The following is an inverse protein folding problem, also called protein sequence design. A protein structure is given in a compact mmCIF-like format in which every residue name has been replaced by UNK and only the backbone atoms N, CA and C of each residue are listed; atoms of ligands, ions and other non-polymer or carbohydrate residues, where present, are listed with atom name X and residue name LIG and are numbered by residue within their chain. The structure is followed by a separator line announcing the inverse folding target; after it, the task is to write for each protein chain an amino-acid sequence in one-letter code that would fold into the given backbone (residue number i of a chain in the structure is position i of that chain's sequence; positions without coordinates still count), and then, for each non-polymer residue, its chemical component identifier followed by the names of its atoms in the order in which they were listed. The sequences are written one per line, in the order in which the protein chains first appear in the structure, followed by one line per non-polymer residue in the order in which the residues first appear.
data_IF_846123188236
#
_entry.id   IF_846123188236
#
_cell.length_a   1.000
_cell.length_b   1.000
_cell.length_c   1.000
_cell.angle_alpha   90.00
_cell.angle_beta   90.00
_cell.angle_gamma   90.00
#
_symmetry.space_group_name_H-M   'P 1'
#
loop_
_entity.id
_entity.type
_entity.pdbx_description
1 polymer ?
#
# COMPACT_ATOMS: atom_id res chain seq x y z
N UNK A 1 -29.61 6.53 9.81
CA UNK A 1 -30.24 5.60 9.18
C UNK A 1 -29.19 5.35 7.47
N UNK A 2 -28.88 3.49 7.89
CA UNK A 2 -28.30 2.95 6.65
C UNK A 2 -28.71 3.19 5.25
N UNK A 3 -26.93 3.22 4.52
CA UNK A 3 -27.57 3.94 3.14
C UNK A 3 -27.52 3.03 2.21
N UNK A 4 -28.54 2.23 2.80
CA UNK A 4 -28.87 0.20 1.96
C UNK A 4 -30.42 0.37 1.38
N UNK A 5 -31.04 1.62 1.28
CA UNK A 5 -32.44 1.72 0.67
C UNK A 5 -32.67 2.66 -0.25
N UNK A 6 -32.12 3.44 -1.06
CA UNK A 6 -32.49 3.56 -2.80
C UNK A 6 -32.22 2.40 -3.35
N UNK A 7 -32.75 1.95 -3.73
CA UNK A 7 -33.11 1.05 -4.98
C UNK A 7 -34.49 0.84 -4.99
N UNK A 8 -35.26 1.80 -6.20
CA UNK A 8 -36.25 1.66 -6.95
C UNK A 8 -36.57 2.29 -7.70
N UNK A 9 -35.59 3.09 -9.00
CA UNK A 9 -36.68 3.81 -10.20
C UNK A 9 -35.31 3.05 -11.10
N UNK A 10 -35.57 2.64 -11.99
CA UNK A 10 -35.26 2.07 -13.69
C UNK A 10 -32.96 2.50 -13.57
N UNK A 11 -32.25 1.35 -13.37
CA UNK A 11 -30.97 1.96 -13.42
C UNK A 11 -30.09 0.31 -14.59
N UNK A 12 -29.31 1.20 -14.92
CA UNK A 12 -28.19 0.68 -15.99
C UNK A 12 -27.85 -0.35 -14.73
N UNK A 13 -27.32 -1.91 -15.10
CA UNK A 13 -26.62 -2.49 -14.30
C UNK A 13 -25.10 -1.23 -13.63
N UNK A 14 -24.86 -1.47 -12.69
CA UNK A 14 -23.82 -0.72 -12.47
C UNK A 14 -22.59 -0.70 -13.20
N UNK A 15 -22.05 0.37 -13.58
CA UNK A 15 -20.90 0.88 -13.93
C UNK A 15 -20.00 -0.24 -13.69
N UNK A 16 -18.92 -1.04 -14.32
CA UNK A 16 -17.83 -1.67 -14.22
C UNK A 16 -17.06 -0.73 -13.54
N UNK A 17 -16.13 -1.73 -12.08
CA UNK A 17 -15.23 -0.10 -11.60
C UNK A 17 -13.84 -0.99 -12.10
N UNK A 18 -13.20 0.22 -13.02
CA UNK A 18 -11.94 0.14 -13.69
C UNK A 18 -10.85 0.26 -12.75
N UNK A 19 -9.78 0.31 -13.15
CA UNK A 19 -8.09 0.58 -12.47
C UNK A 19 -7.83 1.71 -12.13
N UNK A 20 -7.99 2.27 -12.95
CA UNK A 20 -8.30 3.83 -13.46
C UNK A 20 -9.03 4.76 -11.80
N UNK A 21 -10.25 4.04 -11.77
CA UNK A 21 -11.08 4.76 -10.82
C UNK A 21 -11.12 4.24 -9.25
N UNK A 22 -9.58 3.94 -9.68
CA UNK A 22 -9.29 2.84 -7.59
C UNK A 22 -7.83 3.33 -7.91
N UNK A 23 -7.26 3.15 -8.88
CA UNK A 23 -5.96 3.55 -8.21
C UNK A 23 -5.25 4.43 -9.31
N UNK A 24 -4.47 5.25 -9.03
CA UNK A 24 -3.18 6.32 -9.07
C UNK A 24 -1.86 6.36 -8.88
N UNK A 25 -0.92 6.29 -9.87
CA UNK A 25 0.16 6.61 -9.57
C UNK A 25 0.26 8.12 -10.42
N UNK A 26 0.76 8.97 -9.40
CA UNK A 26 0.89 9.95 -9.96
C UNK A 26 1.94 11.20 -10.00
N UNK A 27 2.57 11.82 -10.64
CA UNK A 27 4.50 12.44 -10.42
C UNK A 27 3.57 14.29 -10.40
N UNK A 28 3.76 14.89 -9.75
CA UNK A 28 4.02 16.09 -9.97
C UNK A 28 4.60 16.93 -9.74
N UNK A 29 5.01 18.55 -10.40
CA UNK A 29 6.57 19.09 -9.36
C UNK A 29 6.04 19.93 -8.52
N UNK A 30 6.70 20.13 -7.24
CA UNK A 30 6.04 20.86 -5.96
C UNK A 30 6.36 22.19 -6.49
N UNK A 31 5.23 23.20 -5.83
CA UNK A 31 4.78 24.94 -6.14
C UNK A 31 5.31 25.66 -5.06
N UNK A 32 5.51 25.11 -3.93
CA UNK A 32 5.58 25.86 -2.49
C UNK A 32 4.92 26.46 -2.46
N UNK A 33 3.25 26.26 -2.47
CA UNK A 33 2.19 26.79 -1.89
C UNK A 33 1.18 25.76 -2.00
N UNK A 34 -0.36 26.06 -1.56
CA UNK A 34 -1.03 25.82 -1.27
C UNK A 34 -1.75 24.41 -3.30
N UNK A 35 -1.84 23.33 -3.27
CA UNK A 35 -1.84 23.06 -4.51
C UNK A 35 -3.47 21.63 -4.52
N UNK A 36 -4.09 21.79 -5.30
CA UNK A 36 -4.84 20.89 -5.48
C UNK A 36 -5.00 20.23 -6.79
N UNK A 37 -5.05 18.69 -6.70
CA UNK A 37 -4.80 17.95 -7.87
C UNK A 37 -5.92 16.55 -8.07
N UNK A 38 -6.87 17.23 -9.18
CA UNK A 38 -7.43 16.67 -9.56
C UNK A 38 -7.63 15.65 -10.88
N UNK A 39 -7.32 14.26 -10.43
CA UNK A 39 -6.47 13.21 -10.68
C UNK A 39 -7.75 11.95 -11.59
N UNK A 40 -9.06 12.54 -11.12
CA UNK A 40 -10.51 11.58 -11.19
C UNK A 40 -10.27 10.77 -10.59
N UNK A 41 -9.85 10.54 -8.76
CA UNK A 41 -10.09 9.44 -8.41
C UNK A 41 -11.01 10.04 -6.80
N UNK A 42 -12.38 9.22 -6.76
CA UNK A 42 -13.19 10.18 -5.62
C UNK A 42 -12.45 9.52 -4.03
N UNK A 43 -12.07 10.37 -3.16
CA UNK A 43 -11.21 9.81 -2.28
C UNK A 43 -12.36 10.43 -0.53
N UNK A 44 -13.47 11.29 -1.65
CA UNK A 44 -14.61 11.86 -0.71
C UNK A 44 -15.29 11.03 0.08
N UNK A 45 -16.23 10.54 -1.03
CA UNK A 45 -17.21 9.97 -1.05
C UNK A 45 -17.51 8.33 -1.01
N UNK A 46 -16.19 7.57 -1.44
CA UNK A 46 -15.84 6.30 -1.84
C UNK A 46 -14.76 5.94 -0.22
N UNK A 47 -14.07 7.06 -0.04
CA UNK A 47 -12.57 6.45 1.07
C UNK A 47 -11.62 6.08 0.18
N UNK A 48 -10.48 6.42 0.69
CA UNK A 48 -9.05 6.31 0.26
C UNK A 48 -7.85 6.56 1.02
N UNK A 49 -6.87 6.43 0.45
CA UNK A 49 -5.52 6.57 0.56
C UNK A 49 -4.49 8.11 -0.31
N UNK A 50 -3.95 8.54 0.43
CA UNK A 50 -2.84 9.25 -0.51
C UNK A 50 -1.32 9.21 0.18
N UNK A 51 -0.66 8.32 -0.62
CA UNK A 51 0.68 8.14 0.06
C UNK A 51 1.72 8.69 -0.91
N UNK A 52 1.81 10.14 -0.47
CA UNK A 52 3.05 11.11 -0.95
C UNK A 52 4.57 10.84 -0.69
N UNK A 53 5.78 10.86 -1.79
CA UNK A 53 7.11 10.83 -1.77
C UNK A 53 7.41 11.54 -2.33
N UNK A 54 8.63 12.53 -1.86
CA UNK A 54 9.98 13.29 -2.34
C UNK A 54 10.75 12.80 -3.31
N UNK A 55 10.94 12.64 -4.35
CA UNK A 55 11.67 11.69 -5.04
C UNK A 55 13.06 12.89 -5.40
N UNK A 56 13.28 14.15 -4.89
CA UNK A 56 14.44 14.77 -4.82
C UNK A 56 15.11 14.91 -3.53
N UNK A 57 14.72 15.07 -2.46
CA UNK A 57 14.97 14.91 -1.39
C UNK A 57 14.49 13.78 -0.10
N UNK A 58 15.16 13.75 0.88
CA UNK A 58 15.55 12.86 1.66
C UNK A 58 14.44 13.23 3.00
N UNK A 59 13.33 13.29 2.25
CA UNK A 59 12.01 13.34 3.23
C UNK A 59 10.99 12.13 3.49
N UNK A 60 10.97 11.99 5.07
CA UNK A 60 9.61 11.03 4.84
C UNK A 60 8.33 11.21 4.61
N UNK A 61 7.91 9.81 3.91
CA UNK A 61 6.60 9.77 3.51
C UNK A 61 5.44 10.05 4.41
N UNK A 62 4.87 10.80 3.46
CA UNK A 62 3.29 10.73 3.93
C UNK A 62 1.95 10.04 3.41
N UNK A 63 1.25 9.41 4.73
CA UNK A 63 0.16 8.64 4.21
C UNK A 63 -0.79 9.58 5.18
N UNK A 64 -1.96 9.63 4.30
CA UNK A 64 -3.51 10.53 4.66
C UNK A 64 -4.22 10.04 4.36
N UNK A 65 -5.55 9.34 4.90
CA UNK A 65 -6.48 8.80 4.91
C UNK A 65 -7.74 9.45 5.04
N UNK A 66 -9.32 9.15 4.39
CA UNK A 66 -10.31 9.15 5.08
C UNK A 66 -11.12 9.18 5.81
N UNK A 67 -10.39 7.79 6.59
CA UNK A 67 -10.86 7.43 8.08
C UNK A 67 -10.47 8.36 9.28
N UNK A 68 -9.32 8.76 9.01
CA UNK A 68 -8.44 9.68 9.72
C UNK A 68 -8.45 11.06 9.57
N UNK A 69 -8.77 11.18 8.44
CA UNK A 69 -9.53 12.51 7.98
C UNK A 69 -7.35 13.24 7.59
N UNK A 70 -7.71 14.21 6.24
CA UNK A 70 -6.22 14.58 5.26
C UNK A 70 -5.02 15.09 6.39
N UNK A 71 -4.87 15.49 7.51
CA UNK A 71 -4.40 16.53 8.28
C UNK A 71 -3.65 15.28 9.67
N UNK A 72 -4.38 14.00 9.35
CA UNK A 72 -3.40 12.92 10.18
C UNK A 72 -2.95 11.82 9.27
N UNK A 73 -1.61 12.39 9.63
CA UNK A 73 -0.40 11.75 8.67
C UNK A 73 0.25 10.71 9.42
N UNK A 74 0.60 9.51 8.84
CA UNK A 74 1.63 8.92 8.93
C UNK A 74 2.69 8.92 8.06
N UNK A 75 4.04 8.25 8.68
CA UNK A 75 5.26 7.96 8.05
C UNK A 75 5.51 6.45 7.85
N UNK A 76 5.44 6.01 6.80
CA UNK A 76 6.09 4.45 6.68
C UNK A 76 7.27 3.89 6.69
N UNK A 77 8.37 5.15 6.91
CA UNK A 77 9.42 5.31 7.27
C UNK A 77 10.16 4.96 8.60
N UNK A 78 8.67 5.19 9.26
CA UNK A 78 9.16 5.30 11.01
C UNK A 78 8.15 5.00 12.00
N UNK A 79 8.36 4.51 13.04
CA UNK A 79 7.82 3.71 14.03
C UNK A 79 6.67 4.88 14.75
N UNK A 80 6.96 6.28 14.55
CA UNK A 80 6.56 7.23 14.91
C UNK A 80 4.77 7.19 14.96
N UNK A 81 3.88 7.54 16.05
CA UNK A 81 2.69 7.98 16.48
C UNK A 81 2.02 8.49 14.78
N UNK A 82 0.61 8.89 15.01
CA UNK A 82 0.31 9.91 14.27
C UNK A 82 0.71 11.24 14.54
N UNK A 83 0.52 11.73 13.54
CA UNK A 83 0.84 13.39 13.76
C UNK A 83 -0.20 14.40 13.24
N UNK A 84 -0.68 15.27 13.53
CA UNK A 84 -1.52 16.32 12.93
C UNK A 84 -0.17 17.16 12.27
N UNK A 85 -0.83 17.52 10.72
CA UNK A 85 0.29 18.46 10.08
C UNK A 85 -1.11 19.04 9.13
N UNK A 86 -1.04 20.02 9.58
CA UNK A 86 -2.44 20.85 8.62
C UNK A 86 -1.78 21.64 7.21
N UNK A 87 -0.57 21.40 7.01
CA UNK A 87 0.29 21.71 5.60
C UNK A 87 0.79 20.78 4.50
N UNK A 88 0.47 19.41 5.25
CA UNK A 88 0.40 18.71 4.37
C UNK A 88 -0.38 18.10 3.57
N UNK A 89 -0.77 16.92 3.50
CA UNK A 89 -2.61 16.18 2.57
C UNK A 89 -3.48 17.48 3.46
N UNK A 90 -4.39 18.66 2.91
CA UNK A 90 -4.88 19.12 3.78
C UNK A 90 -6.57 18.20 3.68
N UNK A 91 -6.96 18.18 2.07
CA UNK A 91 -8.60 17.42 2.23
C UNK A 91 -8.15 16.58 1.51
N UNK A 92 -9.03 15.58 1.20
CA UNK A 92 -9.49 14.31 0.26
C UNK A 92 -11.04 14.97 -0.39
N UNK A 93 -10.92 15.25 -1.96
CA UNK A 93 -11.80 15.44 -2.71
C UNK A 93 -12.45 14.33 -3.34
N UNK A 94 -13.55 15.09 -3.94
CA UNK A 94 -14.15 13.94 -5.13
C UNK A 94 -13.65 13.83 -6.51
N UNK A 95 -12.32 13.84 -6.30
CA UNK A 95 -11.37 14.25 -7.63
C UNK A 95 -10.09 13.90 -7.41
N UNK A 96 -9.65 13.56 -5.92
CA UNK A 96 -8.58 13.54 -5.85
C UNK A 96 -8.01 13.93 -4.36
N UNK A 97 -7.15 15.09 -4.28
CA UNK A 97 -6.61 15.69 -2.76
C UNK A 97 -6.11 16.63 -3.43
N UNK A 98 -6.24 17.55 -2.08
CA UNK A 98 -5.23 18.69 -1.74
C UNK A 98 -4.20 19.10 -0.90
N UNK A 99 -2.79 19.57 -0.86
CA UNK A 99 -1.70 19.70 -0.77
C UNK A 99 -1.74 21.61 0.12
N UNK A 100 -0.75 21.19 1.23
CA UNK A 100 -0.21 22.56 1.38
C UNK A 100 1.47 22.42 1.61
N UNK A 101 2.06 23.21 1.83
CA UNK A 101 3.50 23.56 1.38
C UNK A 101 4.47 23.17 2.23
N UNK A 102 4.65 21.85 2.98
CA UNK A 102 5.23 21.12 3.76
C UNK A 102 6.34 20.46 2.52
N UNK A 103 7.63 20.69 3.14
CA UNK A 103 8.80 20.10 2.34
C UNK A 103 8.19 18.75 1.59
N UNK A 104 7.49 17.57 2.57
CA UNK A 104 7.60 16.06 2.80
C UNK A 104 6.67 16.00 1.43
N UNK A 105 5.90 17.03 1.11
CA UNK A 105 4.87 16.72 -0.15
C UNK A 105 4.71 18.35 -1.18
N UNK A 106 5.15 19.41 -1.01
CA UNK A 106 4.81 20.50 -2.34
C UNK A 106 6.05 21.50 -2.03
N UNK A 107 7.50 21.16 -1.87
CA UNK A 107 8.39 22.18 -1.90
C UNK A 107 8.81 22.66 -3.76
N UNK A 108 8.89 23.93 -3.65
CA UNK A 108 9.16 24.49 -4.83
C UNK A 108 10.04 24.24 -5.73
N UNK A 109 9.99 23.44 -6.90
CA UNK A 109 10.75 22.67 -7.83
C UNK A 109 11.32 21.31 -7.52
N UNK A 110 10.99 20.66 -6.98
CA UNK A 110 11.54 19.23 -6.43
C UNK A 110 10.27 18.23 -7.24
N UNK A 111 10.28 17.27 -7.58
CA UNK A 111 9.73 16.11 -8.24
C UNK A 111 8.89 15.13 -7.02
N UNK A 112 7.54 14.83 -6.88
CA UNK A 112 7.14 13.82 -6.02
C UNK A 112 6.02 12.67 -6.70
N UNK A 113 5.63 12.17 -6.22
CA UNK A 113 4.68 10.94 -6.47
C UNK A 113 3.76 10.65 -5.90
N UNK A 114 2.54 10.84 -5.94
CA UNK A 114 1.28 10.31 -4.94
C UNK A 114 0.90 8.94 -5.86
N UNK A 115 1.10 8.12 -4.64
CA UNK A 115 0.38 6.67 -5.01
C UNK A 115 -0.98 7.52 -4.14
N UNK A 116 -2.20 6.72 -4.83
CA UNK A 116 -3.27 6.98 -4.65
C UNK A 116 -4.32 6.34 -4.65
N UNK A 117 -5.33 5.00 -3.36
CA UNK A 117 -5.80 4.18 -3.27
C UNK A 117 -7.43 4.20 -3.15
N UNK A 118 -8.54 4.40 -3.72
CA UNK A 118 -9.58 4.08 -3.37
C UNK A 118 -10.01 2.94 -2.42
N UNK A 119 -10.54 3.32 -1.42
CA UNK A 119 -11.94 2.12 -1.24
C UNK A 119 -12.26 1.54 -2.01
N UNK A 120 -11.93 0.06 -2.57
CA UNK A 120 -13.29 -0.44 -3.38
C UNK A 120 -13.09 -2.38 -2.94
N UNK A 121 -14.42 -2.92 -2.76
CA UNK A 121 -14.61 -4.41 -3.08
C UNK A 121 -13.36 -5.17 -4.06
N UNK A 122 -12.88 -5.65 -3.94
CA UNK A 122 -12.02 -6.60 -4.14
C UNK A 122 -10.24 -5.70 -4.70
N UNK A 123 -10.55 -4.71 -4.12
CA UNK A 123 -9.33 -3.84 -4.52
C UNK A 123 -8.29 -3.27 -3.01
N UNK A 124 -9.05 -2.36 -2.12
CA UNK A 124 -8.27 -1.80 -1.15
C UNK A 124 -9.74 -1.46 -0.11
N UNK A 125 -9.00 -1.52 1.11
CA UNK A 125 -9.83 -1.22 1.96
C UNK A 125 -9.10 -0.44 3.54
N UNK A 126 -10.06 0.46 4.10
CA UNK A 126 -9.04 1.14 5.12
C UNK A 126 -10.26 0.51 6.36
N UNK A 127 -9.15 0.20 7.74
CA UNK A 127 -10.05 -0.22 8.72
C UNK A 127 -9.58 0.13 9.79
N UNK A 128 -9.83 1.58 10.36
CA UNK A 128 -10.06 1.92 11.92
C UNK A 128 -10.29 1.23 12.90
N UNK A 129 -9.59 1.00 14.22
CA UNK A 129 -10.21 -0.09 15.03
C UNK A 129 -9.72 0.51 16.75
N UNK A 130 -10.36 0.49 17.51
CA UNK A 130 -9.60 0.58 18.93
C UNK A 130 -9.21 -0.33 19.77
N UNK A 131 -8.41 -0.71 20.13
CA UNK A 131 -7.60 -2.19 20.76
C UNK A 131 -8.63 -2.41 21.82
N UNK A 132 -8.43 -3.44 22.47
CA UNK A 132 -9.36 -4.14 23.35
C UNK A 132 -8.73 -5.29 24.28
N UNK A 133 -7.66 -4.92 24.19
CA UNK A 133 -6.42 -5.57 25.11
C UNK A 133 -7.06 -7.49 24.81
N UNK A 134 -7.65 -7.99 24.20
CA UNK A 134 -7.91 -9.06 24.77
C UNK A 134 -7.93 -9.67 22.76
N UNK A 135 -6.62 -11.25 23.12
CA UNK A 135 -6.58 -11.87 21.40
C UNK A 135 -7.41 -12.44 21.10
N UNK A 136 -7.28 -12.57 19.84
CA UNK A 136 -8.47 -12.82 18.79
C UNK A 136 -9.55 -11.81 18.42
N UNK A 137 -9.25 -10.47 18.24
CA UNK A 137 -10.09 -9.50 18.50
C UNK A 137 -10.46 -9.83 16.89
N UNK A 138 -11.86 -9.73 16.33
CA UNK A 138 -12.28 -10.02 15.26
C UNK A 138 -12.39 -8.29 14.62
N UNK A 139 -12.43 -8.06 13.18
CA UNK A 139 -12.06 -6.56 12.86
C UNK A 139 -12.57 -7.29 11.60
N UNK A 140 -13.41 -6.76 10.94
CA UNK A 140 -14.31 -6.71 10.16
C UNK A 140 -14.08 -5.96 8.49
N UNK A 141 -13.62 -5.99 7.45
CA UNK A 141 -13.54 -5.42 6.06
C UNK A 141 -14.13 -5.74 5.12
N UNK A 142 -14.19 -4.81 4.05
CA UNK A 142 -14.97 -4.61 2.44
C UNK A 142 -14.34 -5.03 1.61
N UNK A 143 -13.37 -5.93 1.47
CA UNK A 143 -12.79 -6.73 0.09
C UNK A 143 -13.68 -7.46 -0.24
N UNK A 144 -14.70 -8.44 0.15
CA UNK A 144 -15.11 -9.31 -0.79
C UNK A 144 -14.16 -10.09 -1.18
N UNK A 145 -13.19 -10.60 -1.08
CA UNK A 145 -12.24 -11.33 -1.66
C UNK A 145 -10.95 -11.41 -0.51
N UNK A 146 -10.02 -12.32 -0.78
CA UNK A 146 -9.06 -12.42 -0.15
C UNK A 146 -8.15 -11.65 -0.23
N UNK A 147 -7.63 -11.35 1.41
CA UNK A 147 -6.87 -10.33 1.51
C UNK A 147 -5.55 -10.72 1.56
N UNK A 148 -4.51 -10.13 0.01
CA UNK A 148 -3.37 -10.24 -0.23
C UNK A 148 -2.44 -9.97 0.64
N UNK A 149 -2.57 -8.30 1.06
CA UNK A 149 -1.35 -7.81 2.23
C UNK A 149 -2.09 -6.99 2.61
N UNK A 150 -1.61 -7.15 4.24
CA UNK A 150 -2.04 -5.92 5.34
C UNK A 150 -1.04 -5.11 5.78
N UNK A 151 -1.50 -4.00 6.02
CA UNK A 151 -0.31 -3.05 6.99
C UNK A 151 -1.56 -2.93 8.03
N UNK A 152 -0.81 -3.03 9.28
CA UNK A 152 -1.35 -2.56 10.67
C UNK A 152 -0.42 -1.35 11.85
N UNK A 153 -0.98 -0.07 11.33
CA UNK A 153 -0.07 0.70 12.28
C UNK A 153 -1.30 1.03 13.66
N UNK A 154 -0.38 1.06 14.88
CA UNK A 154 -0.57 2.21 16.09
C UNK A 154 -0.65 3.61 15.55
N UNK A 155 -1.62 4.29 16.10
CA UNK A 155 -2.23 5.66 15.55
C UNK A 155 -1.59 6.62 17.30
N UNK A 156 -1.88 6.07 18.97
CA UNK A 156 -1.74 6.91 20.11
C UNK A 156 -0.17 6.57 20.06
N UNK A 157 0.71 5.59 19.95
CA UNK A 157 1.89 5.42 20.32
C UNK A 157 2.67 5.00 19.11
N UNK A 158 4.89 4.91 19.54
CA UNK A 158 5.17 4.61 18.78
C UNK A 158 5.15 3.07 18.49
N UNK A 159 5.10 2.35 17.46
CA UNK A 159 4.81 0.87 17.27
C UNK A 159 5.50 0.84 15.62
N UNK A 160 6.04 -0.28 15.22
CA UNK A 160 6.74 -0.58 13.59
C UNK A 160 5.05 -1.08 12.89
N UNK A 161 5.00 -0.69 11.87
CA UNK A 161 4.56 -1.10 11.17
C UNK A 161 4.13 -2.90 10.56
N UNK A 162 2.96 -3.56 10.94
CA UNK A 162 3.31 -4.76 11.23
C UNK A 162 2.76 -5.47 9.53
N UNK A 163 3.44 -6.31 8.87
CA UNK A 163 2.69 -6.11 7.17
C UNK A 163 2.24 -8.10 7.12
N UNK A 164 1.29 -8.17 7.09
CA UNK A 164 0.80 -10.03 6.60
C UNK A 164 1.16 -9.85 5.04
N UNK A 165 1.30 -10.92 4.33
CA UNK A 165 1.44 -11.29 3.16
C UNK A 165 1.31 -12.70 3.01
N UNK A 166 0.68 -13.01 1.97
CA UNK A 166 -0.61 -14.24 2.07
C UNK A 166 0.27 -15.37 1.74
N UNK A 167 1.44 -14.98 1.28
CA UNK A 167 2.59 -16.26 0.91
C UNK A 167 3.29 -16.41 1.92
N UNK A 168 3.19 -16.24 3.16
CA UNK A 168 3.83 -16.11 4.24
C UNK A 168 3.30 -16.62 5.46
N UNK A 169 2.11 -16.78 5.20
CA UNK A 169 1.03 -17.25 6.15
C UNK A 169 1.06 -16.06 7.51
N UNK A 170 -0.23 -16.21 8.32
CA UNK A 170 -0.32 -15.60 9.14
C UNK A 170 0.44 -15.66 10.35
N UNK A 171 1.34 -16.90 10.28
CA UNK A 171 2.27 -16.75 11.36
C UNK A 171 3.42 -16.12 11.47
N UNK A 172 3.89 -15.30 10.28
CA UNK A 172 4.90 -14.87 9.47
C UNK A 172 4.60 -13.03 9.69
N UNK A 173 5.01 -12.41 10.12
CA UNK A 173 5.09 -10.64 9.73
C UNK A 173 6.46 -10.19 8.75
N UNK A 174 6.56 -8.66 8.33
CA UNK A 174 7.56 -8.04 8.20
C UNK A 174 7.29 -6.76 8.80
N UNK A 175 7.69 -6.19 8.49
CA UNK A 175 7.42 -4.52 9.23
C UNK A 175 7.97 -3.50 8.02
N UNK A 176 7.07 -2.39 7.52
CA UNK A 176 7.20 -1.85 6.78
C UNK A 176 8.18 -0.22 6.70
N UNK A 177 8.37 -0.27 8.08
CA UNK A 177 9.42 0.62 8.18
C UNK A 177 10.87 0.08 8.14
N UNK A 178 11.22 -1.37 8.04
CA UNK A 178 12.57 -1.72 8.00
C UNK A 178 12.60 -2.73 6.94
N UNK A 179 14.06 -2.54 6.88
CA UNK A 179 14.74 -3.25 5.80
C UNK A 179 14.73 -5.00 6.33
N UNK A 180 14.34 -5.13 7.60
CA UNK A 180 14.87 -7.29 7.96
C UNK A 180 13.60 -7.75 7.28
N UNK A 181 14.24 -9.54 7.62
CA UNK A 181 13.97 -10.62 7.13
C UNK A 181 12.82 -10.55 7.97
N UNK A 182 11.81 -11.57 7.44
CA UNK A 182 10.26 -12.09 7.71
C UNK A 182 10.87 -12.47 9.53
N UNK A 183 9.54 -11.82 9.98
CA UNK A 183 9.29 -12.59 11.38
C UNK A 183 8.55 -13.78 11.52
N UNK A 184 9.09 -14.36 12.57
CA UNK A 184 8.09 -15.47 13.32
C UNK A 184 8.95 -17.14 12.88
N UNK A 185 7.75 -17.75 12.75
CA UNK A 185 6.60 -18.15 13.23
C UNK A 185 6.41 -17.66 14.68
N UNK A 186 5.05 -16.42 14.55
CA UNK A 186 4.50 -16.35 15.80
C UNK A 186 2.94 -16.22 15.50
N UNK A 187 1.89 -16.29 16.88
CA UNK A 187 0.85 -16.15 17.27
C UNK A 187 0.33 -14.76 18.17
N UNK A 188 1.15 -14.06 18.20
CA UNK A 188 1.09 -12.98 18.53
C UNK A 188 1.03 -11.68 17.46
N UNK A 189 0.37 -11.94 16.55
CA UNK A 189 0.16 -10.34 15.61
C UNK A 189 -1.04 -10.89 14.70
N UNK A 190 -1.31 -11.48 13.87
CA UNK A 190 -2.99 -12.14 13.31
C UNK A 190 -3.29 -13.55 14.02
N UNK A 191 -3.78 -13.36 15.27
CA UNK A 191 -3.89 -14.98 15.74
C UNK A 191 -4.64 -14.38 17.27
N UNK A 192 -4.82 -15.37 18.04
CA UNK A 192 -5.65 -15.40 19.07
C UNK A 192 -4.29 -15.90 20.44
N UNK A 193 -3.07 -15.77 20.08
CA UNK A 193 -1.74 -16.49 21.11
C UNK A 193 -2.04 -17.38 21.10
N UNK A 194 -2.51 -18.44 20.88
CA UNK A 194 -2.82 -20.10 20.60
C UNK A 194 -2.71 -20.50 19.35
N UNK A 195 -3.32 -19.75 18.47
CA UNK A 195 -3.15 -19.85 16.82
C UNK A 195 -2.66 -18.68 16.01
N UNK A 196 -1.83 -18.67 15.04
CA UNK A 196 -2.52 -17.74 13.72
C UNK A 196 -3.08 -17.97 13.33
N UNK A 197 -4.19 -17.18 12.64
CA UNK A 197 -5.83 -17.38 12.27
C UNK A 197 -4.72 -16.30 11.04
N UNK A 198 -5.13 -16.58 9.83
CA UNK A 198 -5.19 -16.13 8.09
C UNK A 198 -6.56 -14.90 8.08
N UNK A 199 -6.43 -13.92 7.63
CA UNK A 199 -7.29 -13.25 7.52
C UNK A 199 -8.11 -14.09 6.80
N UNK A 200 -9.67 -13.49 6.54
CA UNK A 200 -10.72 -14.18 5.47
C UNK A 200 -11.28 -13.59 4.51
N UNK A 201 -12.92 -13.52 4.23
CA UNK A 201 -12.92 -12.26 3.27
C UNK A 201 -13.46 -11.38 3.54
N UNK A 202 -13.88 -11.71 5.12
CA UNK A 202 -14.93 -10.44 5.47
C UNK A 202 -13.86 -9.92 6.96
N UNK A 203 -13.20 -10.84 7.71
CA UNK A 203 -12.51 -10.47 8.82
C UNK A 203 -11.14 -10.72 9.04
N UNK A 204 -10.52 -10.11 9.78
CA UNK A 204 -9.10 -10.22 10.08
C UNK A 204 -8.87 -10.49 11.32
N UNK A 205 -8.37 -11.28 11.98
CA UNK A 205 -7.91 -11.89 13.57
C UNK A 205 -6.92 -10.82 14.03
N UNK A 206 -6.80 -10.26 14.85
CA UNK A 206 -5.34 -9.63 15.73
C UNK A 206 -5.56 -10.23 17.45
N UNK A 207 -4.11 -10.15 17.95
CA UNK A 207 -3.68 -11.17 19.01
C UNK A 207 -3.90 -9.60 19.98
N UNK A 208 -3.19 -10.16 21.16
CA UNK A 208 -3.40 -8.86 22.32
C UNK A 208 -1.66 -7.75 22.07
N UNK A 209 -1.27 -8.19 20.75
CA UNK A 209 0.29 -7.19 21.34
C UNK A 209 -0.06 -5.97 21.31
N UNK A 210 0.32 -5.55 21.52
CA UNK A 210 0.59 -3.97 21.82
C UNK A 210 0.87 -2.90 20.87
N UNK A 211 1.46 -3.25 19.44
CA UNK A 211 1.65 -3.37 18.09
C UNK A 211 0.31 -3.40 17.58
N UNK A 212 -0.47 -4.01 17.74
CA UNK A 212 -1.91 -4.45 17.07
C UNK A 212 -2.93 -4.41 17.42
N UNK A 213 -2.89 -4.66 19.42
CA UNK A 213 -4.48 -4.52 20.12
C UNK A 213 -4.26 -4.16 21.61
N UNK A 214 -3.53 -3.48 21.92
CA UNK A 214 -3.34 -2.99 23.12
C UNK A 214 -4.68 -2.02 23.63
N UNK A 215 -5.27 -2.28 24.84
CA UNK A 215 -6.28 -2.12 25.04
C UNK A 215 -6.65 -0.60 25.66
N UNK A 216 -7.94 0.34 24.74
CA UNK A 216 -7.88 1.49 24.02
C UNK A 216 -6.69 1.96 23.77
N UNK A 217 -6.16 1.26 23.23
CA UNK A 217 -5.15 1.85 21.62
C UNK A 217 -5.63 2.07 20.37
N UNK A 218 -5.22 2.79 19.37
CA UNK A 218 -5.65 3.10 18.44
C UNK A 218 -4.73 2.77 17.66
N UNK A 219 -5.66 2.25 16.23
CA UNK A 219 -4.88 1.75 15.17
C UNK A 219 -5.64 1.78 13.50
N UNK A 220 -4.85 2.18 12.81
CA UNK A 220 -5.72 1.59 11.64
C UNK A 220 -5.00 0.66 11.31
N UNK A 221 -5.37 -0.17 9.82
CA UNK A 221 -5.40 -1.03 9.35
C UNK A 221 -5.41 -0.94 7.82
N UNK A 222 -4.80 -1.01 6.39
CA UNK A 222 -4.76 -1.15 5.58
C UNK A 222 -4.78 -2.77 4.31
N UNK A 223 -5.91 -2.93 4.16
CA UNK A 223 -5.80 -4.19 2.98
C UNK A 223 -6.14 -3.48 1.67
N UNK A 224 -4.99 -4.50 1.52
CA UNK A 224 -4.96 -5.04 -0.30
C UNK A 224 -5.13 -6.40 -0.47
N UNK A 225 -6.64 -6.58 -1.46
CA UNK A 225 -6.94 -7.60 -2.07
C UNK A 225 -5.80 -8.68 -3.11
N UNK A 226 -6.48 -9.89 -2.86
CA UNK A 226 -5.48 -10.46 -4.08
C UNK A 226 -6.87 -11.25 -4.99
N UNK A 227 -6.57 -10.61 -6.19
CA UNK A 227 -7.52 -11.04 -7.08
C UNK A 227 -6.72 -11.54 -8.50
N UNK A 228 -7.04 -12.67 -8.09
CA UNK A 228 -6.76 -13.45 -9.49
C UNK A 228 -7.10 -13.80 -10.71
N UNK A 229 -8.18 -13.46 -10.72
CA UNK A 229 -9.22 -13.21 -11.88
C UNK A 229 -8.74 -12.37 -13.06
N UNK A 230 -9.09 -13.02 -14.59
CA UNK A 230 -8.59 -12.03 -15.07
C UNK A 230 -9.16 -10.53 -16.00
N UNK A 231 -10.06 -10.54 -14.46
CA UNK A 231 -10.38 -9.31 -14.39
C UNK A 231 -10.26 -8.15 -13.30
N UNK A 232 -9.35 -9.30 -12.14
CA UNK A 232 -8.30 -8.30 -11.21
C UNK A 232 -7.83 -6.85 -11.78
N UNK A 233 -7.53 -6.20 -10.70
CA UNK A 233 -7.14 -4.62 -10.02
C UNK A 233 -5.90 -5.37 -9.57
N UNK A 234 -5.70 -5.85 -8.82
CA UNK A 234 -4.56 -6.12 -7.83
C UNK A 234 -4.11 -7.51 -7.73
N UNK A 235 -3.00 -7.92 -7.32
CA UNK A 235 -2.53 -9.14 -7.33
C UNK A 235 -1.45 -9.08 -6.15
N UNK A 236 -1.22 -9.86 -5.08
CA UNK A 236 -0.66 -10.30 -4.46
C UNK A 236 0.00 -11.60 -4.10
N UNK A 237 1.28 -11.69 -3.94
CA UNK A 237 2.09 -13.22 -4.77
C UNK A 237 3.43 -13.00 -4.00
N UNK A 238 4.18 -14.05 -4.71
CA UNK A 238 5.63 -14.58 -4.14
C UNK A 238 6.26 -14.98 -5.52
N UNK A 239 7.57 -14.99 -5.45
CA UNK A 239 8.61 -15.36 -6.14
C UNK A 239 9.86 -15.71 -5.94
N UNK A 240 10.73 -16.68 -6.39
CA UNK A 240 12.17 -17.10 -5.90
C UNK A 240 12.88 -16.42 -6.46
N UNK A 241 13.65 -15.77 -6.21
CA UNK A 241 15.36 -15.02 -7.18
C UNK A 241 15.89 -16.11 -7.74
N UNK A 242 16.84 -15.93 -9.02
CA UNK A 242 17.40 -16.99 -9.91
C UNK A 242 18.85 -16.40 -9.93
N UNK A 243 18.70 -14.91 -9.44
CA UNK A 243 20.31 -15.08 -9.76
C UNK A 243 20.54 -14.22 -11.33
N UNK A 244 19.75 -14.80 -11.80
CA UNK A 244 20.17 -14.06 -13.48
C UNK A 244 20.80 -12.85 -13.28
N UNK A 245 20.74 -11.94 -14.51
CA UNK A 245 20.67 -11.04 -14.99
C UNK A 245 19.27 -10.35 -15.61
N UNK A 246 18.43 -11.55 -16.10
CA UNK A 246 17.35 -11.29 -16.65
C UNK A 246 16.44 -12.39 -15.72
N UNK A 247 15.49 -11.81 -15.11
CA UNK A 247 14.83 -13.00 -14.23
C UNK A 247 14.05 -13.77 -15.33
N UNK A 248 13.40 -14.82 -14.25
CA UNK A 248 12.31 -15.25 -14.82
C UNK A 248 10.85 -14.91 -15.39
N UNK A 249 9.96 -14.57 -15.99
CA UNK A 249 9.06 -13.88 -15.58
C UNK A 249 7.61 -14.27 -15.17
N UNK A 250 7.13 -13.33 -13.68
CA UNK A 250 5.91 -13.21 -13.32
C UNK A 250 5.04 -13.12 -13.78
N UNK A 251 4.18 -14.01 -14.56
CA UNK A 251 2.80 -13.91 -15.28
C UNK A 251 1.69 -13.70 -13.92
N UNK A 252 1.19 -12.58 -14.32
CA UNK A 252 -0.18 -11.89 -13.75
C UNK A 252 -1.20 -11.78 -14.19
N UNK A 253 -1.17 -12.47 -15.25
CA UNK A 253 -2.25 -12.44 -16.65
C UNK A 253 -3.04 -10.95 -17.21
N UNK A 254 -2.50 -10.01 -16.78
CA UNK A 254 -2.21 -8.63 -17.82
C UNK A 254 -0.74 -7.62 -16.90
N UNK A 255 -0.72 -6.65 -17.70
CA UNK A 255 0.02 -5.85 -17.35
C UNK A 255 0.18 -4.93 -16.33
N UNK A 256 0.86 -4.88 -15.28
CA UNK A 256 0.91 -4.07 -14.59
C UNK A 256 1.48 -2.30 -14.72
N UNK A 257 0.70 -1.52 -13.98
CA UNK A 257 1.45 0.02 -13.59
C UNK A 257 2.12 0.27 -12.74
N UNK A 258 1.80 -0.54 -11.66
CA UNK A 258 2.66 -0.68 -9.57
C UNK A 258 3.05 -1.89 -9.18
N UNK A 259 4.13 -1.86 -9.18
CA UNK A 259 4.53 -3.08 -8.06
C UNK A 259 5.53 -2.34 -7.04
N UNK A 260 5.10 -3.06 -5.51
CA UNK A 260 5.87 -3.01 -4.39
C UNK A 260 6.14 -4.58 -4.22
N UNK A 261 7.85 -4.40 -4.12
CA UNK A 261 8.47 -5.94 -4.18
C UNK A 261 9.16 -5.48 -2.74
N UNK A 262 9.00 -6.78 -1.68
CA UNK A 262 10.13 -7.01 -0.85
C UNK A 262 10.79 -8.68 -0.60
N UNK A 263 12.39 -8.55 -0.38
CA UNK A 263 12.55 -9.86 -0.05
C UNK A 263 12.11 -9.89 0.96
N UNK A 264 12.20 -11.36 1.28
CA UNK A 264 11.55 -12.03 2.53
C UNK A 264 12.84 -12.19 3.60
N UNK A 265 13.97 -11.88 2.76
CA UNK A 265 15.60 -11.84 3.95
C UNK A 265 15.64 -10.36 4.04
N UNK A 266 16.63 -9.90 3.85
CA UNK A 266 17.43 -8.57 4.20
C UNK A 266 17.41 -8.06 3.06
N UNK A 267 16.54 -6.64 3.25
CA UNK A 267 16.32 -5.60 1.63
C UNK A 267 15.32 -4.86 2.17
N UNK A 268 15.03 -3.61 1.55
CA UNK A 268 14.23 -2.72 1.57
C UNK A 268 12.91 -3.12 0.82
N UNK A 269 12.04 -2.25 0.92
CA UNK A 269 10.28 -2.17 0.36
C UNK A 269 10.74 -1.50 -1.02
N UNK A 270 10.70 -2.19 -2.17
CA UNK A 270 10.99 -1.29 -3.58
C UNK A 270 9.56 -1.15 -4.45
N UNK A 271 9.56 0.00 -5.04
CA UNK A 271 8.56 0.23 -5.87
C UNK A 271 8.95 0.90 -6.80
N UNK A 272 8.31 0.55 -8.05
CA UNK A 272 8.37 0.75 -9.35
C UNK A 272 7.18 1.21 -10.30
N UNK A 273 6.69 2.13 -10.62
CA UNK A 273 5.24 2.23 -11.38
C UNK A 273 6.09 3.10 -12.92
N UNK A 274 4.93 2.91 -13.73
CA UNK A 274 4.94 3.25 -15.21
C UNK A 274 4.92 4.78 -15.35
N UNK A 275 4.25 5.69 -14.00
CA UNK A 275 4.24 7.23 -14.09
C UNK A 275 5.82 7.70 -14.01
N UNK A 276 6.89 7.15 -13.13
CA UNK A 276 8.15 7.05 -13.48
C UNK A 276 8.93 6.72 -14.29
N UNK A 277 8.83 5.43 -14.92
CA UNK A 277 9.91 4.94 -15.73
C UNK A 277 9.67 5.44 -16.90
N UNK A 278 10.72 5.19 -17.45
CA UNK A 278 10.95 6.00 -18.68
C UNK A 278 11.64 4.34 -19.36
N UNK A 279 11.64 4.50 -21.10
CA UNK A 279 12.57 3.24 -21.61
C UNK A 279 14.01 3.58 -20.83
N UNK A 280 14.54 4.30 -20.61
CA UNK A 280 15.78 4.84 -19.92
C UNK A 280 16.28 4.25 -18.30
N UNK A 281 14.73 4.19 -17.45
CA UNK A 281 14.87 4.22 -16.49
C UNK A 281 13.51 3.53 -15.79
N UNK A 282 13.63 2.49 -14.60
CA UNK A 282 12.18 2.32 -13.39
C UNK A 282 12.20 3.23 -12.74
N UNK A 283 13.19 4.11 -12.09
CA UNK A 283 13.23 5.10 -11.24
C UNK A 283 12.90 3.81 -9.92
N UNK A 284 13.72 3.82 -9.00
CA UNK A 284 13.78 3.33 -7.68
C UNK A 284 13.71 4.01 -6.41
N UNK A 285 12.27 3.63 -5.83
CA UNK A 285 12.11 3.90 -4.39
C UNK A 285 11.95 2.98 -3.68
N UNK A 286 12.72 3.78 -1.60
CA UNK A 286 12.43 2.63 -1.01
C UNK A 286 10.99 3.10 -0.28
N UNK A 287 10.06 2.30 0.06
CA UNK A 287 9.47 3.36 1.07
C UNK A 287 9.58 3.08 2.45
N UNK A 288 10.01 2.27 2.86
CA UNK A 288 10.68 2.47 4.24
C UNK A 288 11.99 2.68 4.63
N UNK A 289 12.31 4.26 3.57
CA UNK A 289 13.18 5.30 4.18
C UNK A 289 13.51 6.37 3.60
N UNK A 290 13.72 7.58 4.40
CA UNK A 290 13.52 8.97 3.53
C UNK A 290 14.28 9.20 2.14
N UNK A 291 15.18 8.06 1.68
CA UNK A 291 15.81 8.40 0.48
C UNK A 291 15.16 9.02 -0.32
N UNK A 292 15.44 10.08 -1.10
CA UNK A 292 15.46 10.44 -2.97
C UNK A 292 15.36 8.81 -3.25
N UNK A 293 14.47 9.60 -4.90
CA UNK A 293 14.83 8.37 -5.83
C UNK A 293 16.09 8.37 -6.33
N UNK A 294 16.33 6.58 -6.69
CA UNK A 294 17.47 6.54 -7.38
C UNK A 294 17.02 6.36 -9.29
N UNK A 295 17.99 6.99 -9.55
CA UNK A 295 17.60 7.15 -11.27
C UNK A 295 18.23 6.58 -11.96
N UNK A 296 18.60 6.12 -13.38
CA UNK A 296 18.76 5.55 -14.24
C UNK A 296 19.41 4.30 -13.99
N UNK A 297 17.95 3.35 -13.32
CA UNK A 297 18.00 2.04 -13.06
C UNK A 297 17.38 1.28 -13.91
N UNK A 298 17.59 -0.15 -13.83
CA UNK A 298 16.25 -1.05 -14.35
C UNK A 298 17.05 -2.36 -13.29
N UNK A 299 15.94 -2.51 -13.11
CA UNK A 299 15.68 -3.47 -11.93
C UNK A 299 14.30 -4.35 -12.36
N UNK A 300 12.94 -3.67 -13.21
CA UNK A 300 11.54 -4.35 -13.07
C UNK A 300 11.38 -4.01 -14.91
N UNK A 301 11.17 -5.04 -15.59
CA UNK A 301 10.16 -4.79 -17.00
C UNK A 301 8.95 -5.29 -16.53
N UNK A 302 8.08 -4.22 -16.92
CA UNK A 302 6.53 -4.46 -16.93
C UNK A 302 6.23 -5.57 -18.30
N UNK A 303 5.67 -5.96 -18.38
CA UNK A 303 4.98 -6.91 -19.69
C UNK A 303 3.54 -7.11 -20.23
N UNK A 304 3.16 -7.60 -21.13
CA UNK A 304 2.03 -7.02 -21.45
C UNK A 304 1.16 -8.64 -19.63
N UNK A 305 1.72 -9.02 -19.91
CA UNK A 305 1.37 -10.32 -18.77
C UNK A 305 2.02 -10.85 -17.00
N UNK A 306 2.53 -9.32 -17.26
CA UNK A 306 3.14 -9.15 -15.76
C UNK A 306 4.06 -8.52 -15.71
N UNK A 307 5.35 -8.72 -14.41
CA UNK A 307 6.91 -8.24 -14.39
C UNK A 307 7.79 -9.37 -14.36
N UNK A 308 9.22 -8.96 -14.86
CA UNK A 308 10.15 -9.57 -14.80
C UNK A 308 11.57 -8.88 -14.78
N UNK A 309 12.19 -9.58 -13.54
CA UNK A 309 13.17 -8.65 -13.01
C UNK A 309 14.48 -8.83 -13.85
N UNK A 310 14.93 -7.26 -14.04
CA UNK A 310 16.18 -7.24 -15.21
C UNK A 310 17.49 -7.06 -14.63
N UNK A 311 18.02 -7.70 -13.35
CA UNK A 311 18.83 -7.30 -12.75
C UNK A 311 19.09 -8.97 -11.48
N UNK A 312 20.39 -9.16 -10.95
CA UNK A 312 20.55 -9.96 -9.91
C UNK A 312 20.44 -9.29 -8.56
N UNK A 313 20.25 -7.88 -8.52
CA UNK A 313 20.45 -7.36 -7.66
C UNK A 313 19.08 -8.08 -6.32
N UNK A 314 19.80 -8.00 -4.92
CA UNK A 314 19.61 -8.48 -3.13
C UNK A 314 17.83 -7.77 -3.38
N UNK A 315 17.30 -6.58 -4.08
CA UNK A 315 16.28 -5.95 -3.80
C UNK A 315 15.24 -6.35 -4.58
N UNK A 316 15.63 -7.73 -5.66
CA UNK A 316 14.47 -7.96 -6.56
C UNK A 316 14.54 -9.33 -6.95
N UNK A 317 16.34 -10.06 -7.13
CA UNK A 317 16.18 -11.26 -7.71
C UNK A 317 17.32 -12.03 -7.50
N UNK A 318 17.91 -11.74 -6.24
CA UNK A 318 18.97 -12.81 -5.49
C UNK A 318 18.82 -14.22 -5.60
N UNK A 319 19.14 -14.56 -6.11
CA UNK A 319 19.67 -16.58 -6.07
C UNK A 319 19.04 -17.07 -5.15
N UNK A 320 18.09 -18.11 -5.09
CA UNK A 320 17.58 -18.70 -3.80
C UNK A 320 17.24 -17.73 -2.84
N UNK A 321 16.62 -16.39 -2.97
CA UNK A 321 15.95 -15.56 -1.97
C UNK A 321 14.39 -15.87 -2.72
N UNK A 322 13.87 -16.05 -1.46
CA UNK A 322 11.92 -15.69 -1.91
C UNK A 322 11.78 -14.15 -1.79
N UNK A 323 11.34 -13.51 -2.58
CA UNK A 323 10.21 -11.78 -2.46
C UNK A 323 9.06 -12.34 -2.71
N UNK A 324 7.75 -11.50 -1.68
CA UNK A 324 6.34 -11.45 -2.18
C UNK A 324 6.62 -9.41 -3.04
N UNK A 325 5.24 -9.52 -3.43
CA UNK A 325 4.66 -8.46 -4.26
C UNK A 325 3.37 -8.49 -4.10
N UNK A 326 3.35 -6.76 -3.92
CA UNK A 326 1.74 -6.31 -4.42
C UNK A 326 1.98 -5.37 -5.81
N UNK A 327 1.09 -6.22 -7.23
CA UNK A 327 1.00 -5.51 -8.61
C UNK A 327 0.06 -4.77 -8.62
N UNK A 328 -0.82 -3.83 -8.93
CA UNK A 328 -1.60 -3.25 -9.58
C UNK A 328 -1.57 -3.16 -11.11
N UNK A 329 -2.63 -3.67 -11.84
CA UNK A 329 -3.03 -3.60 -13.32
C UNK A 329 -2.54 -2.30 -13.88
N UNK A 330 -2.54 -2.15 -15.30
CA UNK A 330 -2.64 -0.63 -16.05
C UNK A 330 -4.26 -0.51 -16.12
N UNK A 331 -4.39 0.67 -16.38
CA UNK A 331 -5.47 1.05 -16.60
C UNK A 331 -6.52 1.06 -17.79
N UNK A 332 -7.88 0.66 -17.31
CA UNK A 332 -8.30 -0.80 -18.28
C UNK A 332 -10.00 -0.59 -18.63
N UNK A 333 -10.26 0.59 -18.66
CA UNK A 333 -11.56 1.81 -19.03
C UNK A 333 -11.37 1.04 -20.57
#
# INVERSE_FOLDING_TARGET
MSLFQKMVVGGAAPEPVYTDDVFRAYTYPGIGGDAAHNIGVDLQNNGGAVWVKDRDAPFNNVIADSERGGQSTLASNTDVAELTNTDTVKTLTTTGFTLGERFSVNTLGDAYIAWVFRQSPRFFDIVPYTGNGNAGLQLAHNLKCEVGMLFTKRLDSAASWAVYHRSLGAAYAMLLDYANAKIGPSTSLWGNNSSAIPPTTNNFTVSNNATMNADGGLYVAYLFAHEPSTQGQIQCGSYTGDGASIGALNNLGWKPQYIMIKSVATGHWVVFDTARSTLMDDGLLTCNTEAAEVTGVWYVAFSDNGFQPLTSSVLVNANGVEYVYMAIREDNK
#
